data_IF_870744085536
#
_entry.id   IF_870744085536
#
_cell.length_a   1.000
_cell.length_b   1.000
_cell.length_c   1.000
_cell.angle_alpha   90.00
_cell.angle_beta   90.00
_cell.angle_gamma   90.00
#
_symmetry.space_group_name_H-M   'P 1'
#
loop_
_entity.id
_entity.type
_entity.pdbx_description
1 polymer ?
#
# COMPACT_ATOMS: atom_id res chain seq x y z
N UNK A 1 -2.29 22.56 -23.18
CA UNK A 1 -2.20 21.49 -22.85
C UNK A 1 -2.03 20.70 -21.50
N UNK A 2 -2.92 20.81 -21.20
CA UNK A 2 -3.23 19.69 -19.56
C UNK A 2 -2.09 18.75 -19.74
N UNK A 3 -0.53 18.41 -18.92
CA UNK A 3 0.30 17.56 -18.96
C UNK A 3 -0.22 16.49 -17.78
N UNK A 4 -1.57 15.56 -18.01
CA UNK A 4 -1.75 14.72 -16.95
C UNK A 4 -0.29 13.91 -16.58
N UNK A 5 0.11 14.26 -15.14
CA UNK A 5 1.29 13.18 -14.62
C UNK A 5 0.37 12.70 -13.89
N UNK A 6 1.01 11.14 -13.91
CA UNK A 6 0.70 9.86 -12.91
C UNK A 6 1.50 10.20 -11.37
N UNK A 7 0.97 10.67 -10.16
CA UNK A 7 1.92 10.66 -8.98
C UNK A 7 1.15 9.93 -7.81
N UNK A 8 0.12 9.34 -8.08
CA UNK A 8 -0.51 8.16 -6.92
C UNK A 8 -0.61 6.66 -7.39
N UNK A 9 -0.46 5.61 -6.70
CA UNK A 9 -1.46 4.58 -7.11
C UNK A 9 -2.00 3.99 -5.24
N UNK A 10 -2.96 4.23 -5.82
CA UNK A 10 -3.91 3.62 -4.50
C UNK A 10 -4.34 2.34 -4.69
N UNK A 11 -4.00 1.68 -3.75
CA UNK A 11 -4.94 0.42 -3.48
C UNK A 11 -6.25 -0.16 -2.60
N UNK A 12 -7.32 -0.43 -2.88
CA UNK A 12 -8.09 -0.50 -1.70
C UNK A 12 -8.38 -1.90 -1.97
N UNK A 13 -8.33 -2.20 -0.53
CA UNK A 13 -8.02 -3.52 0.49
C UNK A 13 -9.36 -3.52 1.34
N UNK A 14 -10.41 -3.25 0.56
CA UNK A 14 -11.48 -3.25 2.04
C UNK A 14 -12.73 -5.03 2.13
N UNK A 15 -11.97 -5.70 0.73
CA UNK A 15 -12.79 -6.80 0.70
C UNK A 15 -11.85 -7.62 1.08
N UNK A 16 -10.20 -7.60 1.24
CA UNK A 16 -9.44 -8.11 1.47
C UNK A 16 -9.45 -8.73 2.84
N UNK A 17 -9.77 -10.42 3.13
CA UNK A 17 -10.41 -10.98 4.51
C UNK A 17 -8.46 -11.48 5.43
N UNK A 18 -8.11 -11.54 4.40
CA UNK A 18 -6.91 -11.97 5.12
C UNK A 18 -5.31 -12.11 3.90
N UNK A 19 -3.88 -11.67 4.84
CA UNK A 19 -2.99 -11.38 3.91
C UNK A 19 -2.11 -12.70 4.23
N UNK A 20 -0.94 -12.94 3.75
CA UNK A 20 -0.02 -14.46 4.20
C UNK A 20 1.40 -13.68 3.88
N UNK A 21 2.19 -14.42 4.72
CA UNK A 21 3.50 -13.88 4.06
C UNK A 21 3.94 -13.53 2.27
N UNK A 22 3.46 -14.66 1.50
CA UNK A 22 3.69 -14.35 0.20
C UNK A 22 2.82 -12.73 -0.14
N UNK A 23 1.62 -12.61 0.12
CA UNK A 23 0.79 -11.27 -0.02
C UNK A 23 1.63 -9.95 0.56
N UNK A 24 2.21 -10.04 1.43
CA UNK A 24 3.19 -9.18 2.20
C UNK A 24 4.27 -8.86 1.21
N UNK A 25 5.11 -9.53 1.17
CA UNK A 25 6.19 -9.93 -0.15
C UNK A 25 5.91 -9.08 -1.59
N UNK A 26 4.58 -9.30 -1.97
CA UNK A 26 3.98 -9.21 -3.03
C UNK A 26 3.82 -7.53 -3.14
N UNK A 27 3.47 -7.04 -2.00
CA UNK A 27 3.04 -5.57 -1.79
C UNK A 27 4.41 -4.81 -1.78
N UNK A 28 5.30 -5.82 -0.97
CA UNK A 28 6.73 -4.49 -0.64
C UNK A 28 7.67 -4.47 -2.35
N UNK A 29 7.09 -5.70 -3.13
CA UNK A 29 7.91 -5.45 -4.32
C UNK A 29 7.20 -4.44 -5.33
N UNK A 30 5.49 -4.47 -5.58
CA UNK A 30 4.86 -3.20 -5.75
C UNK A 30 5.59 -2.01 -5.53
N UNK A 31 5.36 -1.91 -4.22
CA UNK A 31 5.88 -0.31 -3.31
C UNK A 31 7.49 -0.28 -3.78
N UNK A 32 8.50 -1.15 -3.65
CA UNK A 32 9.43 -0.98 -4.48
C UNK A 32 9.23 -0.57 -6.22
N UNK A 33 8.58 -1.27 -6.92
CA UNK A 33 8.41 -0.76 -7.86
C UNK A 33 7.66 0.66 -8.81
N UNK A 34 6.99 1.01 -7.82
CA UNK A 34 6.29 2.34 -7.88
C UNK A 34 7.18 3.18 -7.04
N UNK A 35 7.62 3.50 -6.11
CA UNK A 35 8.75 4.62 -5.67
C UNK A 35 9.84 4.52 -7.06
N UNK A 36 10.12 3.36 -7.25
CA UNK A 36 11.35 3.32 -8.63
C UNK A 36 10.54 4.69 -9.65
N UNK A 37 9.54 4.78 -9.87
CA UNK A 37 8.99 5.69 -10.82
C UNK A 37 8.68 6.91 -10.69
N UNK A 38 8.55 7.13 -9.14
CA UNK A 38 8.78 8.38 -8.33
C UNK A 38 7.29 8.96 -8.27
N UNK A 39 6.27 7.32 -7.85
CA UNK A 39 4.85 7.28 -7.61
C UNK A 39 4.90 7.31 -6.17
N UNK A 40 3.93 7.31 -5.58
CA UNK A 40 3.44 7.46 -3.95
C UNK A 40 2.38 6.34 -4.23
N UNK A 41 2.76 5.17 -3.01
CA UNK A 41 2.06 3.77 -2.69
C UNK A 41 1.32 3.94 -1.67
N UNK A 42 0.08 3.72 -1.93
CA UNK A 42 -1.13 4.23 -0.80
C UNK A 42 -2.53 2.90 -0.53
N UNK A 43 -2.37 2.30 0.59
CA UNK A 43 -3.08 1.75 0.96
C UNK A 43 -4.71 1.98 1.62
N UNK A 44 -5.56 2.07 0.50
CA UNK A 44 -6.96 2.37 0.99
C UNK A 44 -7.76 1.37 1.63
N UNK A 45 -8.71 1.59 2.97
CA UNK A 45 -9.34 0.71 3.49
C UNK A 45 -9.07 -0.34 4.08
N UNK A 46 -7.74 -0.75 4.78
CA UNK A 46 -7.48 -1.51 5.16
C UNK A 46 -8.13 -1.92 6.45
N UNK A 47 -8.88 -3.01 6.44
CA UNK A 47 -9.41 -3.79 7.80
C UNK A 47 -9.02 -4.06 9.18
N UNK A 48 -8.74 -4.04 10.15
CA UNK A 48 -8.58 -4.01 11.40
C UNK A 48 -7.43 -5.29 11.78
N UNK A 49 -7.55 -6.41 11.11
CA UNK A 49 -7.31 -8.07 11.00
C UNK A 49 -6.08 -7.31 10.03
N UNK A 50 -6.27 -6.75 9.17
CA UNK A 50 -5.10 -6.83 7.95
C UNK A 50 -4.51 -5.47 8.42
N UNK A 51 -4.40 -5.01 8.48
CA UNK A 51 -3.24 -3.64 9.52
C UNK A 51 -2.42 -4.17 10.30
N UNK A 52 -3.22 -5.17 11.18
CA UNK A 52 -2.16 -5.82 12.75
C UNK A 52 -1.23 -6.84 11.44
N UNK A 53 -1.43 -7.39 10.56
CA UNK A 53 -0.66 -8.25 10.14
C UNK A 53 0.51 -7.31 9.40
N UNK A 54 0.07 -5.92 8.51
CA UNK A 54 1.27 -5.28 7.85
C UNK A 54 1.84 -4.86 8.79
N UNK A 55 1.54 -4.37 10.36
CA UNK A 55 2.51 -3.87 11.28
C UNK A 55 3.35 -4.56 11.52
N UNK A 56 2.88 -6.33 12.13
CA UNK A 56 3.72 -7.61 12.40
C UNK A 56 4.90 -7.25 10.78
N UNK A 57 4.38 -7.55 10.32
CA UNK A 57 5.70 -7.67 8.76
C UNK A 57 6.50 -6.28 8.82
N UNK A 58 6.23 -5.32 9.40
CA UNK A 58 6.83 -4.04 9.39
C UNK A 58 6.83 -3.60 7.97
N UNK A 59 5.84 -3.74 7.36
CA UNK A 59 5.16 -3.18 6.23
C UNK A 59 5.19 -1.56 6.22
N UNK A 60 5.05 -1.23 7.51
CA UNK A 60 4.29 -0.43 7.79
C UNK A 60 4.78 1.60 7.66
N UNK A 61 6.19 1.34 6.89
CA UNK A 61 6.85 2.46 6.69
C UNK A 61 6.01 3.94 5.90
N UNK A 62 4.91 3.46 5.27
CA UNK A 62 4.15 4.68 4.49
C UNK A 62 2.61 3.73 4.51
N UNK A 63 2.11 4.00 5.61
CA UNK A 63 0.78 3.39 5.63
C UNK A 63 0.30 5.22 6.39
N UNK A 64 0.04 5.94 5.49
CA UNK A 64 0.28 7.69 5.69
C UNK A 64 -0.79 8.02 6.90
N UNK A 65 -0.61 7.99 8.20
CA UNK A 65 -1.45 7.74 9.05
C UNK A 65 -1.97 9.49 9.06
N UNK A 66 -1.39 10.27 7.53
CA UNK A 66 -1.74 11.64 7.21
C UNK A 66 -3.12 11.59 7.06
N UNK A 67 -4.12 10.56 6.68
CA UNK A 67 -5.37 10.30 6.25
C UNK A 67 -6.75 9.52 7.52
N UNK A 68 -5.85 9.59 8.70
CA UNK A 68 -7.20 9.32 9.80
C UNK A 68 -7.87 10.11 9.50
#
# INVERSE_FOLDING_TARGET
MEVTSLHYVVIDIGIVGNIDTSGITMLEDVQKNVDRKGLKFVIANPRSKMIKKLTKSKFTKKVSTEWL
#
